data_IF_493711008875
#
_entry.id   IF_493711008875
#
_cell.length_a   1.000
_cell.length_b   1.000
_cell.length_c   1.000
_cell.angle_alpha   90.00
_cell.angle_beta   90.00
_cell.angle_gamma   90.00
#
_symmetry.space_group_name_H-M   'P 1'
#
loop_
_entity.id
_entity.type
_entity.pdbx_description
1 polymer ?
#
# COMPACT_ATOMS: atom_id res chain seq x y z
N UNK A 1 -13.15 6.08 5.25
CA UNK A 1 -12.12 5.70 4.33
C UNK A 1 -11.73 4.27 4.50
N UNK A 2 -11.69 3.18 3.54
CA UNK A 2 -11.90 2.23 3.94
C UNK A 2 -10.24 1.30 3.43
N UNK A 3 -9.38 0.24 4.32
CA UNK A 3 -8.21 0.31 3.15
C UNK A 3 -8.60 -1.76 2.73
N UNK A 4 -8.17 -1.53 1.49
CA UNK A 4 -8.54 -2.51 0.92
C UNK A 4 -7.31 -3.19 0.71
N UNK A 5 -7.20 -4.30 0.18
CA UNK A 5 -6.07 -5.46 -0.62
C UNK A 5 -5.59 -4.55 -2.03
N UNK A 6 -4.74 -5.04 -2.51
CA UNK A 6 -3.57 -4.50 -3.68
C UNK A 6 -5.16 -4.21 -5.09
N UNK A 7 -5.26 -6.04 -5.37
CA UNK A 7 -6.23 -5.64 -5.94
C UNK A 7 -7.60 -4.80 -6.25
N UNK A 8 -8.01 -5.62 -5.27
CA UNK A 8 -9.69 -4.62 -4.80
C UNK A 8 -9.30 -2.99 -4.47
N UNK A 9 -8.23 -2.57 -4.11
CA UNK A 9 -7.85 -0.83 -4.50
C UNK A 9 -7.78 -0.56 -6.12
N UNK A 10 -7.03 -1.65 -6.64
CA UNK A 10 -7.59 -1.21 -8.01
C UNK A 10 -8.03 -1.42 -8.81
N UNK A 11 -9.49 -2.30 -8.93
CA UNK A 11 -10.73 -2.22 -9.02
C UNK A 11 -11.45 -0.88 -8.84
N UNK A 12 -11.13 -0.54 -7.65
CA UNK A 12 -11.92 0.39 -7.20
C UNK A 12 -11.23 1.91 -7.95
N UNK A 13 -10.53 1.70 -8.28
CA UNK A 13 -9.57 2.70 -7.94
C UNK A 13 -10.40 3.28 -10.01
N UNK A 14 -10.15 2.21 -11.00
CA UNK A 14 -10.70 1.89 -11.52
C UNK A 14 -12.28 2.97 -12.24
N UNK A 15 -12.66 2.21 -11.11
CA UNK A 15 -14.47 2.60 -10.89
C UNK A 15 -15.01 3.79 -11.07
N UNK A 16 -13.70 4.25 -10.14
CA UNK A 16 -13.45 5.85 -9.41
C UNK A 16 -12.92 6.79 -10.58
N UNK A 17 -12.31 6.43 -11.60
CA UNK A 17 -11.73 7.04 -12.76
C UNK A 17 -13.17 7.60 -13.69
N UNK A 18 -13.20 6.26 -13.90
CA UNK A 18 -14.75 6.13 -14.59
C UNK A 18 -15.82 6.52 -14.72
N UNK A 19 -15.97 6.95 -13.43
CA UNK A 19 -17.20 7.61 -12.77
C UNK A 19 -18.16 8.48 -13.96
N UNK A 20 -18.84 8.36 -14.52
CA UNK A 20 -19.24 9.43 -15.55
C UNK A 20 -20.49 10.52 -14.52
N UNK A 21 -20.10 11.03 -13.54
CA UNK A 21 -21.20 11.82 -12.31
C UNK A 21 -21.75 13.00 -13.92
N UNK A 22 -22.87 12.74 -13.67
CA UNK A 22 -23.78 13.52 -15.04
C UNK A 22 -23.81 15.18 -15.08
N UNK A 23 -23.10 15.60 -14.20
CA UNK A 23 -22.71 17.00 -14.24
C UNK A 23 -21.49 17.69 -13.71
N UNK A 24 -20.33 17.09 -14.00
CA UNK A 24 -19.05 17.42 -13.44
C UNK A 24 -17.66 16.75 -14.26
N UNK A 25 -16.97 17.67 -14.88
CA UNK A 25 -15.17 16.45 -14.72
C UNK A 25 -14.93 16.45 -13.10
N UNK A 26 -15.25 14.96 -12.50
CA UNK A 26 -14.29 15.18 -10.93
C UNK A 26 -13.14 14.81 -10.97
N UNK A 27 -12.80 15.41 -10.08
CA UNK A 27 -10.98 15.36 -10.17
C UNK A 27 -10.81 13.98 -9.08
N UNK A 28 -9.70 12.96 -9.16
CA UNK A 28 -9.63 12.00 -8.83
C UNK A 28 -8.27 12.80 -7.56
N UNK A 29 -8.57 12.48 -6.64
CA UNK A 29 -6.70 12.74 -5.46
C UNK A 29 -6.65 11.37 -5.25
N UNK A 30 -5.11 11.50 -5.91
CA UNK A 30 -4.07 10.46 -5.12
C UNK A 30 -3.26 11.22 -4.24
N UNK A 31 -2.76 9.91 -3.44
CA UNK A 31 -2.01 10.46 -2.39
C UNK A 31 -0.88 9.25 -2.17
N UNK A 32 0.28 9.54 -1.82
CA UNK A 32 1.57 8.53 -1.58
C UNK A 32 2.21 8.99 0.09
N UNK A 33 2.52 7.71 0.96
CA UNK A 33 2.70 8.16 1.92
C UNK A 33 3.94 7.18 2.46
N UNK A 34 5.05 7.47 2.72
CA UNK A 34 5.58 6.49 3.21
C UNK A 34 5.80 6.26 4.61
N UNK A 35 5.26 4.89 5.38
CA UNK A 35 4.78 5.06 6.61
C UNK A 35 5.73 3.27 7.13
N UNK A 36 5.38 3.32 8.74
CA UNK A 36 6.91 2.57 9.28
C UNK A 36 5.54 1.41 9.46
N UNK A 37 5.99 -0.18 8.97
CA UNK A 37 5.54 -0.88 9.08
C UNK A 37 5.28 -1.52 10.32
N UNK A 38 6.04 -0.95 11.31
CA UNK A 38 5.63 -1.87 12.47
C UNK A 38 3.59 -1.05 13.16
N UNK A 39 3.50 0.44 12.44
CA UNK A 39 2.30 0.78 12.24
C UNK A 39 1.05 -0.05 12.21
N UNK A 40 1.31 -1.12 10.83
CA UNK A 40 0.40 -1.92 10.34
C UNK A 40 0.24 -3.47 10.51
N UNK A 41 1.37 -3.73 11.83
CA UNK A 41 0.88 -5.52 12.63
C UNK A 41 0.49 -5.00 13.42
N UNK A 42 -0.81 -4.45 13.67
CA UNK A 42 -2.04 -4.50 14.22
C UNK A 42 -2.89 -5.68 13.78
N UNK A 43 -3.12 -5.65 12.00
CA UNK A 43 -4.12 -6.02 11.34
C UNK A 43 -4.23 -7.57 10.75
N UNK A 44 -2.47 -8.13 10.59
CA UNK A 44 -2.50 -9.26 10.14
C UNK A 44 -2.49 -10.44 11.52
N UNK A 45 -3.74 -10.66 12.10
CA UNK A 45 -4.08 -11.40 12.74
C UNK A 45 -2.94 -12.93 12.55
N UNK A 46 -2.66 -13.27 13.67
CA UNK A 46 -1.80 -14.58 14.08
C UNK A 46 -2.12 -15.62 12.43
N UNK A 47 -1.56 -16.27 11.55
CA UNK A 47 -1.39 -16.85 11.57
C UNK A 47 -0.40 -17.94 11.95
N UNK A 48 -0.60 -19.11 12.51
CA UNK A 48 -0.19 -19.94 13.60
C UNK A 48 1.19 -20.54 13.65
N UNK A 49 1.73 -21.02 14.23
CA UNK A 49 2.91 -22.20 14.30
C UNK A 49 4.29 -21.31 14.85
N UNK A 50 4.69 -21.89 15.67
CA UNK A 50 6.37 -22.34 16.34
C UNK A 50 7.26 -20.87 16.19
N UNK A 51 8.00 -20.14 17.39
CA UNK A 51 8.49 -20.65 18.42
C UNK A 51 8.90 -19.30 19.14
N UNK A 52 9.03 -19.30 20.51
CA UNK A 52 9.41 -18.56 21.66
C UNK A 52 11.13 -19.54 21.86
N UNK A 53 12.25 -18.89 21.35
CA UNK A 53 13.29 -18.15 22.34
C UNK A 53 14.66 -18.23 22.27
N UNK A 54 15.36 -16.95 22.45
CA UNK A 54 16.97 -16.85 22.75
C UNK A 54 17.32 -16.27 21.35
N UNK A 55 17.91 -15.30 20.92
CA UNK A 55 19.22 -15.09 21.18
C UNK A 55 19.82 -13.59 21.83
N UNK A 56 20.44 -13.16 22.43
CA UNK A 56 21.02 -11.78 23.22
C UNK A 56 22.46 -12.17 22.72
N UNK A 57 23.11 -11.33 21.44
CA UNK A 57 24.35 -11.81 21.02
C UNK A 57 24.52 -10.72 19.79
N UNK A 58 24.92 -9.50 20.25
CA UNK A 58 25.71 -8.40 19.56
C UNK A 58 26.48 -8.98 18.90
N UNK A 59 26.43 -8.74 17.23
CA UNK A 59 27.49 -8.80 16.60
C UNK A 59 27.10 -7.53 15.53
N UNK A 60 27.74 -6.59 15.77
CA UNK A 60 28.11 -5.21 14.38
C UNK A 60 29.16 -6.22 13.56
N UNK A 61 28.92 -6.14 12.54
CA UNK A 61 29.55 -5.93 10.95
C UNK A 61 29.29 -5.70 9.87
N UNK A 62 29.33 -4.37 9.28
CA UNK A 62 29.20 -4.43 7.41
C UNK A 62 28.25 -4.41 6.61
N UNK A 63 27.97 -3.05 5.82
CA UNK A 63 27.60 -3.09 4.56
C UNK A 63 26.75 -4.09 4.11
N UNK A 64 25.36 -3.74 3.67
CA UNK A 64 24.58 -4.25 2.78
C UNK A 64 23.88 -3.29 2.27
N UNK A 65 24.24 -2.71 1.09
CA UNK A 65 23.33 -1.45 0.69
C UNK A 65 22.61 -1.97 -1.03
N UNK A 66 21.64 -3.07 -0.34
CA UNK A 66 20.72 -3.89 -1.05
C UNK A 66 19.65 -4.71 -0.02
N UNK A 67 19.68 -4.34 1.48
CA UNK A 67 18.61 -4.37 2.11
C UNK A 67 17.32 -3.48 1.93
N UNK A 68 16.12 -3.77 0.74
CA UNK A 68 14.95 -3.79 0.48
C UNK A 68 14.66 -3.02 2.33
N UNK A 69 14.87 -2.17 2.65
CA UNK A 69 14.19 -1.37 3.81
C UNK A 69 12.71 -2.21 4.46
N UNK A 70 12.57 -3.28 4.48
CA UNK A 70 11.28 -3.89 5.38
C UNK A 70 10.65 -2.71 6.57
N UNK A 71 11.13 -2.29 6.95
CA UNK A 71 10.61 -1.33 8.24
C UNK A 71 9.47 -0.48 7.67
N UNK A 72 9.43 -0.40 6.25
CA UNK A 72 8.57 1.00 5.50
C UNK A 72 7.33 0.00 4.47
N UNK A 73 6.44 0.96 3.96
CA UNK A 73 5.59 0.64 3.13
C UNK A 73 5.39 1.92 2.47
N UNK A 74 4.24 2.16 1.58
CA UNK A 74 3.67 2.89 0.79
C UNK A 74 2.59 2.74 1.43
N UNK A 75 1.68 3.87 2.03
CA UNK A 75 0.17 4.01 2.23
C UNK A 75 -0.09 4.65 0.88
N UNK A 76 -1.34 4.25 0.08
CA UNK A 76 -1.74 4.85 -1.02
C UNK A 76 -3.12 5.34 -0.79
N UNK A 77 -3.85 6.62 -0.76
CA UNK A 77 -5.37 6.87 -0.81
C UNK A 77 -5.64 7.06 -2.24
N UNK A 78 -7.09 7.19 -2.37
CA UNK A 78 -7.86 7.76 -3.68
C UNK A 78 -8.82 8.22 -2.95
N UNK A 79 -9.44 9.40 -3.62
CA UNK A 79 -10.75 9.88 -3.21
C UNK A 79 -11.15 10.81 -4.85
N UNK A 80 -12.61 11.07 -4.82
CA UNK A 80 -13.30 11.93 -6.13
C UNK A 80 -13.76 12.32 -4.54
N UNK A 81 -13.57 13.26 -3.37
CA UNK A 81 -13.91 13.99 -2.38
C UNK A 81 -15.53 12.95 -1.83
N UNK A 82 -16.21 12.37 -2.44
CA UNK A 82 -17.03 11.56 -1.99
C UNK A 82 -16.68 10.45 -1.48
N UNK A 83 -16.41 9.27 -2.25
CA UNK A 83 -15.39 8.08 -1.86
C UNK A 83 -14.04 7.87 -1.69
N UNK A 84 -13.38 7.33 -0.47
CA UNK A 84 -12.30 6.85 0.21
C UNK A 84 -11.52 5.93 0.21
N UNK A 85 -10.99 5.20 -0.76
CA UNK A 85 -10.21 4.17 -0.71
C UNK A 85 -8.63 4.17 -0.45
N UNK A 86 -8.00 3.56 0.17
CA UNK A 86 -6.59 3.14 0.60
C UNK A 86 -5.95 1.60 0.42
N UNK A 87 -4.90 1.51 0.20
CA UNK A 87 -3.86 0.43 0.45
C UNK A 87 -2.31 0.63 1.03
N UNK A 88 -1.63 -0.74 1.18
CA UNK A 88 -0.79 -0.70 1.74
C UNK A 88 0.50 -1.63 0.40
N UNK A 89 1.16 -1.09 0.23
CA UNK A 89 1.86 -1.53 -0.63
C UNK A 89 3.71 -1.77 -0.40
N UNK A 90 3.54 -3.16 -0.53
CA UNK A 90 5.03 -3.21 0.26
C UNK A 90 6.36 -3.52 -0.55
N UNK A 91 5.99 -4.94 -1.31
CA UNK A 91 6.95 -6.12 -2.04
C UNK A 91 6.83 -5.62 -3.52
N UNK A 92 5.63 -5.35 -3.71
CA UNK A 92 4.48 -5.52 -4.89
C UNK A 92 5.12 -4.39 -5.85
N UNK A 93 5.89 -3.26 -5.85
CA UNK A 93 5.83 -1.41 -5.61
C UNK A 93 5.96 -1.81 -7.48
N UNK A 94 6.83 -2.24 -8.14
CA UNK A 94 6.58 -1.68 -9.73
C UNK A 94 5.37 -2.35 -10.21
N UNK A 95 5.52 -3.30 -10.50
CA UNK A 95 3.96 -4.03 -10.39
C UNK A 95 2.53 -3.36 -10.43
N UNK A 96 2.57 -3.05 -8.85
CA UNK A 96 1.12 -1.75 -8.68
C UNK A 96 1.30 -0.57 -9.07
N UNK A 97 2.67 0.04 -9.61
CA UNK A 97 2.51 1.13 -10.31
C UNK A 97 2.52 1.13 -11.90
N UNK A 98 2.61 0.01 -12.27
CA UNK A 98 2.30 0.08 -13.81
C UNK A 98 0.65 -0.09 -13.96
N UNK A 99 0.09 -1.18 -13.07
CA UNK A 99 -1.82 -1.17 -12.75
C UNK A 99 -2.04 0.13 -12.82
N UNK A 100 -1.28 1.57 -11.26
CA UNK A 100 -1.84 2.75 -11.57
C UNK A 100 -1.65 3.20 -12.71
N UNK A 101 -0.31 3.20 -13.67
CA UNK A 101 -0.21 3.84 -14.50
C UNK A 101 -1.14 3.46 -15.94
N UNK A 102 -1.11 2.22 -15.85
CA UNK A 102 -2.54 1.87 -16.91
C UNK A 102 -4.06 3.11 -17.13
N UNK A 103 -4.27 2.66 -15.29
CA UNK A 103 -5.74 3.41 -15.30
C UNK A 103 -5.17 5.07 -15.44
N UNK A 104 -4.08 5.34 -14.57
CA UNK A 104 -4.27 6.74 -15.84
C UNK A 104 -4.10 7.57 -17.04
N UNK A 105 -3.67 6.49 -17.33
CA UNK A 105 -3.68 6.84 -19.45
C UNK A 105 -4.87 6.06 -20.00
N UNK A 106 -5.31 5.60 -19.43
CA UNK A 106 -6.66 5.14 -20.14
C UNK A 106 -7.68 6.25 -20.40
#
# INVERSE_FOLDING_TARGET
MVLLSNGAFVEELRKLCTREDENKKASVWITMKRVKRNMIKKMVSKKEGSEKRNDRRNKKINRDDGKVNKKYVCLIRATDGKIKISTHVLDNAINFSQEINNIMKS
#
